data_IF_027115775947
#
_entry.id   IF_027115775947
#
_cell.length_a   1.000
_cell.length_b   1.000
_cell.length_c   1.000
_cell.angle_alpha   90.00
_cell.angle_beta   90.00
_cell.angle_gamma   90.00
#
_symmetry.space_group_name_H-M   'P 1'
#
loop_
_entity.id
_entity.type
_entity.pdbx_description
1 polymer ?
#
# COMPACT_ATOMS: atom_id res chain seq x y z
N UNK A 1 2.27 27.53 8.68
CA UNK A 1 2.87 26.65 8.17
C UNK A 1 1.99 26.96 6.42
N UNK A 2 2.80 27.18 5.50
CA UNK A 2 1.66 26.83 4.13
C UNK A 2 1.27 25.13 3.84
N UNK A 3 0.00 25.63 3.53
CA UNK A 3 -0.82 24.25 3.66
C UNK A 3 -0.16 23.16 2.41
N UNK A 4 0.53 23.40 1.55
CA UNK A 4 1.53 22.78 0.66
C UNK A 4 2.46 22.27 1.31
N UNK A 5 2.86 22.59 2.06
CA UNK A 5 3.75 22.06 3.30
C UNK A 5 3.62 21.00 4.06
N UNK A 6 2.45 21.03 4.72
CA UNK A 6 1.22 20.58 5.86
C UNK A 6 1.29 18.98 4.70
N UNK A 7 0.27 19.50 3.81
CA UNK A 7 0.11 18.28 2.79
C UNK A 7 1.16 17.48 2.59
N UNK A 8 2.36 17.95 1.87
CA UNK A 8 3.68 17.20 1.48
C UNK A 8 4.14 16.37 3.29
N UNK A 9 3.93 17.16 3.53
CA UNK A 9 4.50 15.78 5.55
C UNK A 9 3.50 15.29 5.55
N UNK A 10 2.30 15.53 5.97
CA UNK A 10 1.08 14.41 5.94
C UNK A 10 1.24 13.46 4.71
N UNK A 11 1.36 13.60 4.05
CA UNK A 11 1.91 12.27 2.48
C UNK A 11 2.98 11.94 3.11
N UNK A 12 4.28 12.01 3.51
CA UNK A 12 5.48 11.72 3.68
C UNK A 12 5.04 10.40 5.35
N UNK A 13 3.98 10.72 5.95
CA UNK A 13 4.07 10.35 6.95
C UNK A 13 2.89 8.92 6.39
N UNK A 14 1.99 9.57 5.19
CA UNK A 14 1.29 8.17 5.33
C UNK A 14 1.86 7.19 4.25
N UNK A 15 3.14 7.38 3.55
CA UNK A 15 3.72 6.41 2.66
C UNK A 15 4.56 5.71 4.24
N UNK A 16 5.16 6.30 4.97
CA UNK A 16 5.78 5.79 6.14
C UNK A 16 5.33 4.52 6.89
N UNK A 17 3.00 4.75 6.71
CA UNK A 17 2.83 4.04 7.94
C UNK A 17 2.37 3.03 6.57
N UNK A 18 2.00 3.26 5.37
CA UNK A 18 2.10 2.08 4.81
C UNK A 18 3.43 0.95 4.55
N UNK A 19 4.34 1.52 4.36
CA UNK A 19 5.71 0.63 4.30
C UNK A 19 5.69 -0.35 5.71
N UNK A 20 5.11 0.28 7.04
CA UNK A 20 5.18 -0.41 8.27
C UNK A 20 4.00 -1.20 8.12
N UNK A 21 3.04 -0.82 7.41
CA UNK A 21 1.20 -1.85 7.34
C UNK A 21 1.85 -2.95 6.63
N UNK A 22 2.91 -2.64 5.53
CA UNK A 22 2.97 -3.96 4.20
C UNK A 22 4.33 -4.91 4.97
N UNK A 23 4.78 -4.49 5.57
CA UNK A 23 5.77 -5.57 7.18
C UNK A 23 5.39 -6.17 7.49
N UNK A 24 4.10 -5.51 8.37
CA UNK A 24 3.41 -6.23 9.02
C UNK A 24 2.66 -7.55 8.43
N UNK A 25 1.58 -6.44 7.79
CA UNK A 25 0.62 -7.74 6.46
C UNK A 25 1.85 -8.82 5.96
N UNK A 26 3.00 -8.79 5.43
CA UNK A 26 3.57 -9.46 5.17
C UNK A 26 3.82 -10.40 6.14
N UNK A 27 4.38 -10.41 7.71
CA UNK A 27 4.73 -11.18 8.59
C UNK A 27 3.71 -12.57 8.44
N UNK A 28 2.24 -10.91 9.05
CA UNK A 28 1.03 -12.16 9.35
C UNK A 28 0.99 -12.74 7.88
N UNK A 29 0.96 -13.12 7.04
CA UNK A 29 0.79 -13.61 6.02
C UNK A 29 1.83 -14.96 5.80
N UNK A 30 2.81 -14.81 6.19
CA UNK A 30 3.95 -16.11 6.08
C UNK A 30 3.54 -16.59 7.59
N UNK A 31 3.42 -15.84 8.44
CA UNK A 31 3.32 -17.24 10.19
C UNK A 31 1.81 -17.46 9.70
N UNK A 32 0.75 -17.36 9.22
CA UNK A 32 -0.62 -17.69 8.59
C UNK A 32 -0.65 -18.88 7.95
N UNK A 33 0.11 -19.03 6.75
CA UNK A 33 0.83 -20.11 6.03
C UNK A 33 1.51 -21.17 6.88
N UNK A 34 2.34 -20.70 7.90
CA UNK A 34 3.30 -21.41 8.54
C UNK A 34 2.05 -22.21 9.68
N UNK A 35 1.40 -21.69 10.12
CA UNK A 35 0.55 -22.52 11.08
C UNK A 35 -0.48 -23.38 10.37
N UNK A 36 -0.87 -22.95 8.85
CA UNK A 36 -1.82 -23.85 8.11
C UNK A 36 -1.22 -25.51 7.76
N UNK A 37 0.34 -25.15 7.23
CA UNK A 37 1.11 -26.21 6.90
C UNK A 37 1.50 -27.04 8.43
N UNK A 38 1.78 -26.26 9.40
CA UNK A 38 1.71 -26.90 10.64
C UNK A 38 0.71 -28.01 11.65
N UNK A 39 -0.34 -27.12 11.37
CA UNK A 39 -1.47 -27.16 12.06
C UNK A 39 -2.72 -27.65 11.32
N UNK A 40 -2.42 -27.66 10.37
CA UNK A 40 -3.87 -27.99 8.88
C UNK A 40 -5.02 -27.26 9.44
N UNK A 41 -4.96 -25.86 10.17
CA UNK A 41 -5.48 -24.76 10.30
C UNK A 41 -5.51 -23.61 9.56
N UNK A 42 -6.71 -22.98 9.03
CA UNK A 42 -6.63 -21.08 8.77
C UNK A 42 -7.63 -20.64 10.17
N UNK A 43 -7.08 -20.01 10.78
CA UNK A 43 -7.58 -19.03 11.73
C UNK A 43 -8.60 -19.85 12.30
N UNK A 44 -8.23 -20.96 13.24
CA UNK A 44 -8.85 -21.65 13.94
C UNK A 44 -10.16 -22.78 12.89
N UNK A 45 -9.91 -22.88 11.85
CA UNK A 45 -10.68 -23.69 11.10
C UNK A 45 -10.11 -24.77 10.02
N UNK A 46 -10.01 -25.91 10.36
CA UNK A 46 -9.90 -27.35 9.63
C UNK A 46 -9.48 -27.03 8.30
N UNK A 47 -8.31 -26.66 7.52
CA UNK A 47 -7.58 -26.68 6.03
C UNK A 47 -6.55 -27.88 5.55
N UNK A 48 -7.25 -28.44 5.66
CA UNK A 48 -6.47 -30.00 5.32
C UNK A 48 -6.15 -30.10 3.65
N UNK A 49 -7.08 -29.51 3.08
CA UNK A 49 -6.99 -29.61 1.83
C UNK A 49 -5.70 -29.20 0.95
N UNK A 50 -5.05 -29.73 0.02
CA UNK A 50 -3.81 -29.23 -0.83
C UNK A 50 -4.32 -28.11 -1.83
N UNK A 51 -5.87 -27.78 -2.04
CA UNK A 51 -5.96 -26.80 -2.69
C UNK A 51 -5.76 -25.47 -1.76
N UNK A 52 -6.06 -25.85 -0.52
CA UNK A 52 -6.01 -24.36 -0.16
C UNK A 52 -4.74 -24.25 0.25
N UNK A 53 -3.86 -25.42 1.03
CA UNK A 53 -2.44 -25.00 0.83
C UNK A 53 -1.75 -24.06 -0.29
N UNK A 54 -2.37 -24.80 -1.44
CA UNK A 54 -1.41 -24.26 -2.85
C UNK A 54 -2.40 -22.51 -3.02
N UNK A 55 -3.24 -22.82 -3.16
CA UNK A 55 -3.64 -21.12 -2.72
C UNK A 55 -3.47 -20.17 -2.15
N UNK A 56 -3.17 -20.75 -1.05
CA UNK A 56 -2.48 -19.75 0.08
C UNK A 56 -1.16 -19.45 0.06
N UNK A 57 -0.60 -20.35 -0.15
CA UNK A 57 1.14 -20.17 -0.44
C UNK A 57 1.47 -19.35 -1.85
N UNK A 58 0.16 -19.65 -3.23
CA UNK A 58 0.66 -18.55 -4.07
C UNK A 58 -0.02 -17.04 -3.88
N UNK A 59 -0.65 -17.07 -2.78
CA UNK A 59 -0.84 -15.51 -2.31
C UNK A 59 0.37 -15.02 -1.74
N UNK A 60 0.52 -16.01 -0.11
CA UNK A 60 2.05 -15.38 -0.11
C UNK A 60 3.19 -15.29 -0.77
N UNK A 61 3.53 -15.61 -1.20
CA UNK A 61 4.53 -15.30 -2.33
C UNK A 61 4.25 -14.20 -3.65
N UNK A 62 2.35 -13.77 -4.49
CA UNK A 62 2.04 -13.40 -5.10
C UNK A 62 2.11 -11.80 -3.67
N UNK A 63 1.80 -11.42 -2.32
CA UNK A 63 1.93 -11.01 -1.43
C UNK A 63 3.78 -9.88 -1.50
N UNK A 64 4.74 -11.32 -1.39
CA UNK A 64 6.21 -10.89 -1.32
C UNK A 64 6.27 -10.12 -3.06
N UNK A 65 6.22 -10.23 -4.00
CA UNK A 65 6.40 -9.81 -4.87
C UNK A 65 5.80 -8.26 -4.80
N UNK A 66 4.18 -8.73 -4.56
CA UNK A 66 3.62 -6.88 -4.95
C UNK A 66 4.38 -6.03 -3.71
N UNK A 67 4.37 -6.57 -2.59
CA UNK A 67 5.03 -5.44 -1.36
C UNK A 67 6.03 -5.05 -2.01
N UNK A 68 7.50 -6.03 -2.47
CA UNK A 68 8.73 -5.29 -2.85
C UNK A 68 8.26 -4.37 -4.14
N UNK A 69 7.77 -4.45 -5.06
CA UNK A 69 7.65 -3.38 -5.83
C UNK A 69 6.44 -2.95 -5.37
N UNK A 70 6.06 -2.16 -4.54
CA UNK A 70 5.08 -0.96 -4.00
C UNK A 70 5.99 -0.33 -2.78
N UNK A 71 6.89 -0.76 -2.08
CA UNK A 71 7.72 -0.18 -1.35
C UNK A 71 9.07 0.48 -2.14
N UNK A 72 8.74 -0.35 -3.88
CA UNK A 72 9.80 0.78 -4.87
C UNK A 72 9.15 2.06 -4.76
N UNK A 73 8.20 2.13 -5.29
CA UNK A 73 6.99 3.03 -5.78
C UNK A 73 7.01 4.16 -4.86
N UNK A 74 7.15 3.55 -3.11
CA UNK A 74 6.83 4.44 -2.12
C UNK A 74 7.78 5.17 -2.13
N UNK A 75 9.29 4.38 -2.03
CA UNK A 75 10.31 5.35 -1.91
C UNK A 75 10.88 6.38 -2.89
N UNK A 76 10.21 6.22 -3.67
CA UNK A 76 10.33 7.27 -5.27
C UNK A 76 9.61 8.36 -4.65
N UNK A 77 8.26 8.19 -4.06
CA UNK A 77 7.10 9.33 -3.73
C UNK A 77 7.90 9.92 -2.65
N UNK A 78 8.52 8.95 -1.22
CA UNK A 78 9.39 10.02 -0.18
C UNK A 78 9.96 10.61 -0.63
N UNK A 79 11.00 10.19 -1.06
CA UNK A 79 12.22 10.76 -1.93
C UNK A 79 11.74 12.26 -2.60
N UNK A 80 10.60 12.15 -3.05
CA UNK A 80 10.29 13.34 -3.85
C UNK A 80 9.21 14.51 -2.66
N UNK A 81 8.86 14.42 -1.66
CA UNK A 81 8.11 14.97 -0.45
C UNK A 81 8.78 15.24 0.04
N UNK A 82 9.81 14.55 0.73
CA UNK A 82 11.31 14.97 1.39
C UNK A 82 11.94 16.02 1.10
N UNK A 83 11.92 16.14 -0.28
CA UNK A 83 12.69 16.76 -1.06
C UNK A 83 11.81 18.33 -0.87
N UNK A 84 10.70 17.86 -1.23
CA UNK A 84 9.77 19.01 -1.36
C UNK A 84 9.72 20.06 -0.23
N UNK A 85 9.86 18.94 0.95
CA UNK A 85 9.77 19.64 2.33
C UNK A 85 11.09 20.69 2.74
N UNK A 86 12.14 19.61 2.03
CA UNK A 86 13.54 20.54 2.55
C UNK A 86 13.69 21.47 1.72
N UNK A 87 13.39 21.83 0.71
CA UNK A 87 13.86 23.20 0.02
C UNK A 87 12.24 24.15 0.69
N UNK A 88 11.34 23.85 0.51
CA UNK A 88 10.44 24.53 1.28
C UNK A 88 10.92 25.44 2.72
N UNK A 89 11.39 24.41 3.14
CA UNK A 89 12.42 24.60 4.92
C UNK A 89 13.68 25.95 4.54
N UNK A 90 13.91 25.76 3.35
CA UNK A 90 15.35 26.07 2.99
C UNK A 90 15.05 28.27 2.39
N UNK A 91 13.69 28.04 1.55
CA UNK A 91 13.06 29.39 1.23
C UNK A 91 12.55 29.58 2.70
N UNK A 92 11.94 29.47 3.40
CA UNK A 92 11.44 30.01 4.91
C UNK A 92 12.60 30.68 5.79
N UNK A 93 13.65 29.21 5.85
CA UNK A 93 14.50 29.64 6.87
C UNK A 93 16.21 30.03 6.63
N UNK A 94 16.19 30.02 5.30
CA UNK A 94 17.38 29.73 4.49
C UNK A 94 18.64 28.85 4.61
N UNK A 95 19.54 28.83 4.60
CA UNK A 95 20.24 27.53 4.57
C UNK A 95 20.69 27.25 5.99
N UNK A 96 20.56 25.94 6.35
CA UNK A 96 21.13 25.43 7.47
C UNK A 96 22.01 25.63 7.91
N UNK A 97 23.23 26.84 8.29
CA UNK A 97 24.53 27.14 7.88
C UNK A 97 25.28 26.07 8.91
N UNK A 98 26.55 25.83 8.42
CA UNK A 98 27.62 24.54 9.08
C UNK A 98 27.12 24.86 11.01
N UNK A 99 27.74 23.82 11.38
CA UNK A 99 28.04 23.99 12.78
C UNK A 99 29.90 24.77 12.71
N UNK A 100 29.67 25.73 13.52
CA UNK A 100 30.54 26.64 13.52
C UNK A 100 31.80 26.16 13.72
N UNK A 101 32.92 26.13 12.20
CA UNK A 101 34.26 25.66 12.45
C UNK A 101 34.71 24.50 11.36
N UNK A 102 33.42 24.43 10.65
CA UNK A 102 33.63 23.50 9.26
C UNK A 102 34.27 24.19 8.14
N UNK A 103 35.18 24.13 7.44
CA UNK A 103 35.90 24.83 5.87
C UNK A 103 34.58 24.22 5.07
N UNK A 104 34.05 25.49 4.66
CA UNK A 104 33.02 25.43 3.77
C UNK A 104 33.45 26.12 2.12
N UNK A 105 33.07 25.19 1.04
CA UNK A 105 32.64 25.71 -0.10
C UNK A 105 31.37 26.49 -0.15
N UNK A 106 31.73 28.03 -0.81
CA UNK A 106 31.50 28.91 -0.38
C UNK A 106 30.23 28.75 -1.95
N UNK A 107 29.01 27.21 -1.77
CA UNK A 107 28.73 27.87 -2.70
C UNK A 107 27.29 28.94 -2.39
N UNK A 108 27.18 29.60 -3.83
CA UNK A 108 26.47 30.84 -3.73
C UNK A 108 24.80 30.37 -2.99
N UNK A 109 24.46 31.52 -2.73
CA UNK A 109 22.70 30.58 -1.84
C UNK A 109 22.29 30.76 -3.14
N UNK A 110 22.40 31.48 -4.70
CA UNK A 110 21.76 31.48 -5.62
C UNK A 110 21.87 30.43 -6.54
N UNK A 111 23.17 29.89 -6.34
CA UNK A 111 23.38 28.57 -7.24
C UNK A 111 22.85 27.18 -6.58
N UNK A 112 22.64 27.05 -5.05
CA UNK A 112 22.22 26.07 -4.14
C UNK A 112 21.04 26.43 -4.33
N UNK A 113 19.97 27.52 -4.39
CA UNK A 113 18.51 27.67 -4.21
C UNK A 113 18.47 27.37 -6.35
N UNK A 114 18.94 27.50 -7.06
CA UNK A 114 19.04 26.92 -8.73
C UNK A 114 18.49 25.50 -8.86
N UNK A 115 20.03 24.58 -8.12
CA UNK A 115 20.05 23.79 -7.96
C UNK A 115 18.88 22.59 -6.98
N UNK A 116 18.69 23.03 -5.99
CA UNK A 116 17.39 22.63 -5.38
C UNK A 116 16.30 22.84 -6.34
N UNK A 117 15.63 24.38 -6.83
CA UNK A 117 14.45 24.21 -7.78
C UNK A 117 14.57 23.10 -8.98
N UNK A 118 15.78 22.38 -9.46
CA UNK A 118 15.70 22.12 -10.66
C UNK A 118 15.85 20.83 -10.30
N UNK A 119 16.16 20.16 -8.93
CA UNK A 119 16.26 19.10 -8.60
C UNK A 119 14.69 18.78 -7.89
N UNK A 120 13.94 19.60 -7.25
CA UNK A 120 12.88 19.66 -7.36
C UNK A 120 11.42 19.29 -8.50
N UNK A 121 12.35 20.36 -9.72
CA UNK A 121 11.32 20.09 -11.14
C UNK A 121 11.17 18.51 -11.70
N UNK A 122 12.96 18.02 -11.55
CA UNK A 122 12.81 16.50 -11.79
C UNK A 122 12.47 15.56 -10.52
N UNK A 123 12.56 15.76 -9.29
CA UNK A 123 11.44 14.63 -8.22
C UNK A 123 10.02 14.97 -8.98
N UNK A 124 9.66 16.20 -9.36
CA UNK A 124 8.13 16.20 -9.62
C UNK A 124 7.88 15.37 -11.23
N UNK A 125 8.89 15.99 -12.04
CA UNK A 125 8.69 15.00 -13.33
C UNK A 125 8.70 13.46 -13.35
N UNK A 126 9.27 12.92 -11.96
CA UNK A 126 9.51 11.78 -12.00
C UNK A 126 7.98 11.58 -11.45
N UNK A 127 7.61 12.15 -10.35
CA UNK A 127 5.94 11.61 -9.91
C UNK A 127 4.95 11.91 -10.59
N UNK A 128 5.11 12.74 -11.29
CA UNK A 128 4.52 12.84 -12.52
C UNK A 128 4.74 12.36 -13.75
N UNK A 129 5.66 11.54 -13.76
CA UNK A 129 5.46 10.53 -14.92
C UNK A 129 4.55 9.38 -14.83
N UNK A 130 3.63 9.41 -15.67
CA UNK A 130 2.54 8.74 -16.00
C UNK A 130 2.32 7.10 -15.53
N UNK A 131 3.78 6.61 -15.48
CA UNK A 131 4.11 5.23 -15.59
C UNK A 131 4.09 4.66 -13.96
N UNK A 132 4.36 6.02 -13.34
CA UNK A 132 4.21 5.40 -11.83
C UNK A 132 2.67 5.10 -11.65
N UNK A 133 1.93 6.51 -11.15
CA UNK A 133 0.80 6.40 -10.88
C UNK A 133 0.17 4.88 -11.82
N UNK A 134 0.48 4.49 -12.81
CA UNK A 134 0.26 3.32 -13.81
C UNK A 134 0.28 1.95 -13.28
N UNK A 135 1.82 1.94 -13.10
CA UNK A 135 2.30 0.84 -11.76
C UNK A 135 1.98 0.80 -10.97
N UNK A 136 1.73 1.60 -10.11
CA UNK A 136 0.93 1.47 -8.79
C UNK A 136 -0.63 0.79 -8.62
N UNK A 137 -1.13 1.70 -9.89
CA UNK A 137 -2.56 0.96 -9.86
C UNK A 137 -2.71 -0.35 -10.03
N UNK A 138 -1.79 -0.60 -11.80
CA UNK A 138 -1.63 -2.18 -12.16
C UNK A 138 -1.44 -2.95 -10.73
N UNK A 139 -0.14 -2.82 -9.91
CA UNK A 139 0.19 -3.50 -8.58
C UNK A 139 -1.02 -3.61 -6.89
N UNK A 140 -1.90 -2.53 -7.42
CA UNK A 140 -2.95 -2.71 -6.31
C UNK A 140 -4.09 -3.38 -7.10
N UNK A 141 -3.88 -3.52 -7.95
CA UNK A 141 -4.72 -4.63 -8.98
C UNK A 141 -4.87 -6.22 -8.23
N UNK A 142 -2.62 -6.00 -8.98
CA UNK A 142 -2.43 -7.61 -8.98
C UNK A 142 -2.95 -7.65 -7.10
N UNK A 143 -2.35 -6.67 -6.36
CA UNK A 143 -2.38 -7.17 -4.61
C UNK A 143 -4.02 -7.54 -4.34
N UNK A 144 -4.97 -6.37 -4.71
CA UNK A 144 -6.42 -7.05 -4.65
C UNK A 144 -6.52 -8.64 -4.84
N UNK A 145 -6.41 -9.17 -6.34
CA UNK A 145 -6.71 -10.28 -7.16
C UNK A 145 -5.55 -11.50 -6.34
N UNK A 146 -4.62 -11.39 -6.33
CA UNK A 146 -3.64 -12.72 -5.95
C UNK A 146 -3.72 -12.63 -4.32
N UNK A 147 -3.95 -11.62 -3.68
CA UNK A 147 -3.51 -12.36 -2.47
C UNK A 147 -4.76 -11.46 -1.56
N UNK A 148 -5.12 -10.27 -1.44
CA UNK A 148 -6.16 -9.96 -0.42
C UNK A 148 -7.72 -10.93 -0.64
N UNK A 149 -7.92 -10.97 -1.91
CA UNK A 149 -9.45 -11.55 -2.54
C UNK A 149 -8.92 -12.96 -2.37
N UNK A 150 -8.29 -13.71 -2.62
CA UNK A 150 -7.79 -15.18 -2.23
C UNK A 150 -7.87 -15.36 -0.91
N UNK A 151 -7.13 -14.43 -0.23
CA UNK A 151 -7.16 -15.10 1.51
C UNK A 151 -8.48 -14.61 1.73
N UNK A 152 -9.31 -14.34 2.04
CA UNK A 152 -10.73 -13.84 2.07
C UNK A 152 -11.51 -14.87 1.78
N UNK A 153 -11.45 -15.12 0.28
CA UNK A 153 -12.41 -16.11 0.07
C UNK A 153 -11.91 -17.50 0.44
N UNK A 154 -10.57 -17.69 0.27
CA UNK A 154 -10.20 -19.02 1.32
C UNK A 154 -11.28 -19.19 2.98
N UNK A 155 -10.70 -18.08 3.95
CA UNK A 155 -11.31 -17.60 4.96
C UNK A 155 -12.99 -17.85 5.22
N UNK A 156 -13.82 -17.11 3.92
CA UNK A 156 -14.81 -17.92 3.72
C UNK A 156 -15.45 -19.07 3.42
N UNK A 157 -14.41 -19.46 2.51
CA UNK A 157 -14.89 -20.69 1.98
C UNK A 157 -14.85 -21.76 3.56
N UNK A 158 -13.68 -21.59 4.15
CA UNK A 158 -12.91 -22.78 4.91
C UNK A 158 -14.03 -22.65 6.07
N UNK A 159 -14.31 -21.61 6.70
CA UNK A 159 -15.12 -21.17 7.88
C UNK A 159 -17.19 -21.38 7.33
N UNK A 160 -17.01 -21.79 5.90
CA UNK A 160 -18.22 -21.93 5.55
C UNK A 160 -18.64 -23.70 5.38
N UNK A 161 -17.31 -24.35 4.85
CA UNK A 161 -17.46 -25.64 4.70
C UNK A 161 -17.13 -26.69 6.15
N UNK A 162 -16.39 -25.98 7.36
CA UNK A 162 -16.05 -27.07 8.50
C UNK A 162 -16.48 -25.75 9.44
N UNK A 163 -16.73 -26.33 10.83
CA UNK A 163 -16.71 -26.01 12.26
C UNK A 163 -15.43 -25.48 12.64
N UNK A 164 -15.81 -24.74 13.38
CA UNK A 164 -14.50 -23.49 14.44
C UNK A 164 -14.22 -25.03 15.23
N UNK A 165 -12.73 -25.60 15.58
CA UNK A 165 -12.03 -26.63 15.83
C UNK A 165 -11.61 -25.29 17.75
N UNK A 166 -11.37 -24.58 17.59
CA UNK A 166 -11.20 -24.13 18.64
C UNK A 166 -11.60 -22.36 18.75
N UNK A 167 -11.56 -21.59 19.46
CA UNK A 167 -12.33 -20.12 19.56
C UNK A 167 -11.13 -19.58 19.12
N UNK A 168 -11.58 -17.90 18.41
CA UNK A 168 -10.74 -17.52 17.37
C UNK A 168 -9.30 -16.71 18.07
N UNK A 169 -8.52 -17.18 18.03
CA UNK A 169 -7.07 -16.68 18.07
C UNK A 169 -6.73 -15.26 17.75
N UNK A 170 -5.97 -14.57 18.92
CA UNK A 170 -5.51 -13.29 18.68
C UNK A 170 -5.03 -13.19 17.14
N UNK A 171 -4.35 -13.86 16.91
CA UNK A 171 -3.54 -13.83 15.71
C UNK A 171 -4.40 -14.20 14.68
N UNK A 172 -5.73 -14.69 14.36
CA UNK A 172 -6.63 -14.74 13.84
C UNK A 172 -7.32 -13.88 14.06
N UNK A 173 -7.46 -12.86 14.80
CA UNK A 173 -8.50 -11.86 14.69
C UNK A 173 -7.53 -10.69 13.91
N UNK A 174 -5.93 -10.53 14.23
CA UNK A 174 -5.14 -9.29 13.99
C UNK A 174 -4.86 -10.21 12.39
N UNK A 175 -4.84 -10.83 11.66
CA UNK A 175 -5.06 -11.18 10.63
C UNK A 175 -5.85 -11.15 10.08
N UNK A 176 -7.46 -10.90 10.76
CA UNK A 176 -8.59 -10.69 9.82
C UNK A 176 -8.71 -8.94 9.74
N UNK A 177 -7.99 -8.50 10.63
CA UNK A 177 -8.12 -6.77 11.21
C UNK A 177 -7.04 -6.35 9.65
N UNK A 178 -5.86 -6.95 9.60
CA UNK A 178 -5.17 -6.71 8.19
C UNK A 178 -5.79 -6.85 7.21
N UNK A 179 -6.22 -7.99 6.79
CA UNK A 179 -7.03 -8.13 6.07
C UNK A 179 -8.30 -7.36 5.79
N UNK A 180 -9.03 -6.36 6.52
CA UNK A 180 -10.01 -5.88 6.55
C UNK A 180 -9.49 -3.87 6.18
N UNK A 181 -8.26 -3.94 6.59
CA UNK A 181 -7.26 -2.54 6.65
C UNK A 181 -6.94 -2.15 4.80
N UNK A 182 -6.43 -3.73 4.57
CA UNK A 182 -6.11 -3.85 2.90
C UNK A 182 -7.06 -3.83 2.33
N UNK A 183 -8.52 -4.53 2.12
CA UNK A 183 -9.21 -4.27 1.53
C UNK A 183 -9.98 -2.48 1.49
N UNK A 184 -10.21 -2.11 2.78
CA UNK A 184 -10.17 -0.34 2.50
C UNK A 184 -9.20 0.29 2.35
N UNK A 185 -8.10 0.13 2.21
CA UNK A 185 -6.90 0.68 2.14
C UNK A 185 -6.78 0.75 0.24
N UNK A 186 -7.62 -0.65 -0.01
CA UNK A 186 -6.99 -0.67 -2.10
C UNK A 186 -8.52 0.23 -2.35
N UNK A 187 -10.04 0.03 -1.82
CA UNK A 187 -10.67 0.86 -2.01
C UNK A 187 -10.52 2.49 -1.77
N UNK A 188 -10.06 2.85 -1.14
CA UNK A 188 -9.63 4.34 -1.44
C UNK A 188 -8.90 4.91 -2.28
N UNK A 189 -7.79 3.98 -2.68
CA UNK A 189 -6.89 3.96 -3.58
C UNK A 189 -7.50 4.04 -4.85
N UNK A 190 -8.61 2.89 -5.48
CA UNK A 190 -8.99 3.01 -6.22
C UNK A 190 -10.12 4.07 -6.40
N UNK A 191 -11.12 4.23 -4.99
CA UNK A 191 -11.36 5.43 -5.93
C UNK A 191 -10.88 7.43 -5.84
N UNK A 192 -9.66 7.07 -5.10
CA UNK A 192 -9.21 8.62 -5.03
C UNK A 192 -8.41 8.69 -6.65
N UNK A 193 -8.15 7.37 -7.56
CA UNK A 193 -7.51 7.41 -8.54
C UNK A 193 -8.58 7.49 -10.11
N UNK A 194 -9.59 6.88 -9.55
CA UNK A 194 -11.00 6.81 -10.20
C UNK A 194 -11.22 8.54 -10.08
N UNK A 195 -11.54 9.05 -8.81
CA UNK A 195 -11.86 10.66 -9.22
C UNK A 195 -10.57 11.51 -9.49
N UNK A 196 -9.64 10.80 -9.79
CA UNK A 196 -8.21 11.72 -10.15
C UNK A 196 -7.72 12.88 -8.75
N UNK A 197 -8.06 12.24 -7.86
CA UNK A 197 -7.63 12.69 -6.54
C UNK A 197 -6.41 13.44 -6.35
N UNK A 198 -5.15 12.72 -6.90
CA UNK A 198 -4.00 12.38 -6.83
C UNK A 198 -3.41 13.25 -7.77
N UNK A 199 -2.01 13.91 -7.17
CA UNK A 199 -0.85 14.33 -8.14
C UNK A 199 -0.27 14.02 -9.39
N UNK A 200 -0.27 14.54 -10.04
CA UNK A 200 0.32 13.26 -11.33
C UNK A 200 -1.08 12.74 -12.41
N UNK A 201 -2.31 12.64 -11.87
CA UNK A 201 -3.32 11.65 -11.85
C UNK A 201 -3.71 12.85 -13.05
N UNK A 202 -3.33 14.19 -13.32
CA UNK A 202 -5.25 14.81 -14.12
C UNK A 202 -3.91 15.10 -15.91
N UNK A 203 -2.58 14.69 -15.94
CA UNK A 203 -1.19 14.60 -16.57
C UNK A 203 -1.28 13.64 -18.16
N UNK A 204 -2.45 12.89 -17.67
CA UNK A 204 -2.70 11.62 -18.57
C UNK A 204 -3.32 12.00 -19.85
N UNK A 205 -2.45 12.18 -21.15
CA UNK A 205 -3.29 12.19 -22.66
C UNK A 205 -3.93 10.82 -23.11
N UNK A 206 -4.48 10.88 -23.87
CA UNK A 206 -5.42 9.58 -24.68
C UNK A 206 -6.40 8.95 -24.16
N UNK A 207 -7.36 8.96 -24.42
CA UNK A 207 -8.81 8.73 -24.43
C UNK A 207 -8.89 6.90 -23.74
N UNK A 208 -8.47 6.23 -24.69
CA UNK A 208 -7.66 4.58 -24.31
C UNK A 208 -7.18 4.01 -22.75
N UNK A 209 -6.75 5.40 -22.85
CA UNK A 209 -5.77 4.57 -21.27
C UNK A 209 -6.64 5.21 -20.44
N UNK A 210 -7.05 6.11 -20.23
CA UNK A 210 -8.14 6.59 -19.39
C UNK A 210 -9.25 5.50 -19.10
N UNK A 211 -9.90 4.73 -20.13
CA UNK A 211 -11.04 3.72 -20.31
C UNK A 211 -10.19 2.36 -19.06
N UNK A 212 -8.94 2.60 -19.71
CA UNK A 212 -8.24 1.32 -19.01
C UNK A 212 -8.38 0.94 -17.94
N UNK A 213 -7.98 2.43 -17.44
CA UNK A 213 -7.75 3.06 -16.05
C UNK A 213 -9.19 3.14 -14.93
N UNK A 214 -10.09 3.79 -15.38
CA UNK A 214 -11.76 3.35 -15.18
C UNK A 214 -12.01 2.01 -14.71
N UNK A 215 -11.90 1.32 -15.65
CA UNK A 215 -12.16 -0.56 -15.58
C UNK A 215 -11.73 -0.60 -14.65
N UNK A 216 -10.09 -0.78 -14.29
CA UNK A 216 -8.96 -0.95 -13.10
C UNK A 216 -9.78 -0.79 -11.95
N UNK A 217 -9.71 0.41 -12.16
CA UNK A 217 -10.85 0.96 -10.62
C UNK A 217 -11.83 0.53 -10.13
N UNK A 218 -12.65 0.43 -10.94
CA UNK A 218 -14.24 -0.26 -10.95
C UNK A 218 -14.04 -1.36 -10.51
N UNK A 219 -13.22 -2.10 -11.21
CA UNK A 219 -12.64 -3.62 -10.55
C UNK A 219 -12.82 -3.76 -9.68
N UNK A 220 -11.45 -3.08 -9.32
CA UNK A 220 -10.77 -3.03 -8.13
C UNK A 220 -11.54 -2.44 -6.92
N UNK A 221 -12.61 -1.30 -6.81
CA UNK A 221 -14.01 -0.86 -6.00
C UNK A 221 -14.76 -2.33 -5.69
N UNK A 222 -15.14 -2.72 -6.84
CA UNK A 222 -16.16 -4.28 -6.89
C UNK A 222 -15.70 -5.07 -5.99
N UNK A 223 -14.42 -5.50 -6.06
CA UNK A 223 -13.47 -6.86 -5.55
C UNK A 223 -13.19 -6.44 -4.24
N UNK A 224 -12.96 -5.58 -3.63
CA UNK A 224 -12.44 -4.77 -2.63
C UNK A 224 -13.46 -4.74 -1.44
N UNK A 225 -14.64 -4.11 -2.04
CA UNK A 225 -15.78 -4.12 -0.95
C UNK A 225 -16.37 -5.78 -0.91
N UNK A 226 -16.32 -6.08 -1.91
CA UNK A 226 -17.16 -7.62 -1.86
C UNK A 226 -16.47 -8.97 -0.59
N UNK A 227 -14.90 -8.55 -1.10
CA UNK A 227 -14.14 -9.45 -0.32
C UNK A 227 -13.67 -9.18 1.29
N UNK A 228 -13.86 -7.62 1.56
CA UNK A 228 -14.00 -6.95 2.88
C UNK A 228 -15.10 -7.58 3.37
N UNK A 229 -16.87 -7.72 2.35
CA UNK A 229 -18.11 -7.92 2.91
C UNK A 229 -17.24 -9.91 3.64
N UNK A 230 -16.29 -10.44 2.56
CA UNK A 230 -16.19 -12.09 2.80
C UNK A 230 -15.70 -12.27 4.00
N UNK A 231 -14.27 -11.30 4.40
CA UNK A 231 -14.20 -10.96 5.93
C UNK A 231 -14.66 -10.49 7.41
N UNK A 232 -15.60 -9.80 6.70
CA UNK A 232 -16.27 -9.84 8.11
C UNK A 232 -17.53 -10.61 8.51
N UNK A 233 -18.26 -11.53 6.75
CA UNK A 233 -18.94 -12.66 7.24
C UNK A 233 -18.06 -13.51 8.40
N UNK A 234 -16.77 -13.85 7.66
CA UNK A 234 -16.05 -14.96 8.30
C UNK A 234 -15.92 -13.95 9.46
N UNK A 235 -15.51 -13.17 9.85
CA UNK A 235 -15.63 -12.74 11.31
C UNK A 235 -16.57 -12.96 12.85
N UNK A 236 -17.49 -12.07 11.98
CA UNK A 236 -19.05 -12.68 12.82
C UNK A 236 -19.41 -13.92 13.19
N UNK A 237 -18.70 -15.21 12.11
CA UNK A 237 -19.27 -16.01 12.27
C UNK A 237 -17.78 -16.72 13.14
N UNK A 238 -16.65 -16.82 13.18
CA UNK A 238 -15.89 -17.04 14.28
C UNK A 238 -16.13 -16.66 15.34
N UNK A 239 -16.58 -15.10 15.64
CA UNK A 239 -17.25 -14.23 17.17
C UNK A 239 -18.24 -14.94 17.71
N UNK A 240 -19.37 -16.10 17.11
CA UNK A 240 -20.33 -16.58 17.52
C UNK A 240 -20.04 -18.16 17.71
N UNK A 241 -18.95 -18.60 17.56
CA UNK A 241 -18.48 -20.13 17.52
C UNK A 241 -17.65 -20.15 18.45
#
# INVERSE_FOLDING_TARGET
MNLNVLCAALKLLYYVVLILYHGLDFVMDWYSFHIELTDETISGVPANSIAVKVLFGFSCVCCTICTAALLRVYAYYIKYHFLYLYVAAFEDYGPVGPVEGSASIQISDDELRENASLFIENGRKTVVDPKYPLAELVISVAELTLKDDIQSGLLFWVSTAYTFTRQLSWHSLLFSICSLLAHLKLFICFVTKLFRLGEGENVCGDRSRWDFKCCLCVFGCIGSATFEGLTIAYLVKALQA
#
